data_IF_920054396588
#
_entry.id   IF_920054396588
#
_cell.length_a   1.000
_cell.length_b   1.000
_cell.length_c   1.000
_cell.angle_alpha   90.00
_cell.angle_beta   90.00
_cell.angle_gamma   90.00
#
_symmetry.space_group_name_H-M   'P 1'
#
loop_
_entity.id
_entity.type
_entity.pdbx_description
1 polymer ?
#
# COMPACT_ATOMS: atom_id res chain seq x y z
N UNK A 1 16.62 -9.48 -11.69
CA UNK A 1 15.80 -9.88 -10.49
C UNK A 1 15.46 -8.05 -10.44
N UNK A 2 14.50 -7.58 -10.85
CA UNK A 2 14.14 -5.89 -10.87
C UNK A 2 13.13 -6.41 -9.31
N UNK A 3 13.64 -5.57 -8.09
CA UNK A 3 12.86 -5.55 -6.85
C UNK A 3 11.98 -4.06 -6.95
N UNK A 4 10.74 -4.43 -7.44
CA UNK A 4 9.91 -2.79 -7.32
C UNK A 4 9.40 -2.75 -5.85
N UNK A 5 9.67 -1.45 -5.49
CA UNK A 5 9.87 -0.79 -3.88
C UNK A 5 8.73 0.62 -4.24
N UNK A 6 7.75 0.47 -3.30
CA UNK A 6 7.18 1.33 -3.25
C UNK A 6 7.09 2.00 -1.76
N UNK A 7 7.31 3.53 -1.72
CA UNK A 7 7.26 4.33 -0.48
C UNK A 7 5.69 4.70 -0.74
N UNK A 8 5.45 5.08 0.67
CA UNK A 8 3.88 5.34 1.54
C UNK A 8 4.25 6.16 2.64
N UNK A 9 3.44 7.30 3.02
CA UNK A 9 2.82 7.69 4.20
C UNK A 9 1.91 7.37 4.91
N UNK A 10 2.46 6.97 6.39
CA UNK A 10 0.87 6.30 7.28
C UNK A 10 0.57 7.91 7.81
N UNK A 11 -0.12 8.73 7.80
CA UNK A 11 -0.72 9.33 8.96
C UNK A 11 -1.92 8.89 9.75
N UNK A 12 -0.98 8.39 11.28
CA UNK A 12 -1.95 7.54 12.25
C UNK A 12 -1.81 8.86 13.13
N UNK A 13 -2.99 9.45 13.53
CA UNK A 13 -2.77 10.13 14.93
C UNK A 13 -3.22 9.15 15.98
N UNK A 14 -3.04 9.58 17.01
CA UNK A 14 -1.60 10.62 17.24
C UNK A 14 -0.45 10.79 16.84
N UNK A 15 -0.15 9.71 16.15
CA UNK A 15 1.65 9.57 16.01
C UNK A 15 2.02 10.34 14.51
N UNK A 16 3.18 10.44 14.84
CA UNK A 16 3.87 11.72 13.65
C UNK A 16 3.70 10.51 12.82
N UNK A 17 3.72 11.37 11.70
CA UNK A 17 3.49 10.83 9.95
C UNK A 17 4.88 10.12 9.82
N UNK A 18 4.90 8.92 9.08
CA UNK A 18 5.82 7.79 9.41
C UNK A 18 5.83 7.21 7.66
N UNK A 19 6.74 7.43 7.30
CA UNK A 19 6.97 7.09 5.72
C UNK A 19 7.65 5.72 6.13
N UNK A 20 7.00 4.49 5.29
CA UNK A 20 7.89 3.37 5.35
C UNK A 20 8.03 3.24 3.35
N UNK A 21 8.30 1.63 3.25
CA UNK A 21 8.55 0.90 1.95
C UNK A 21 8.36 -0.29 2.07
N UNK A 22 7.82 -0.88 0.98
CA UNK A 22 7.47 -2.35 0.93
C UNK A 22 8.00 -2.57 -0.72
N UNK A 23 8.60 -3.69 -0.83
CA UNK A 23 8.97 -4.31 -2.23
C UNK A 23 7.43 -4.85 -2.32
N UNK A 24 6.85 -5.14 -3.75
CA UNK A 24 6.09 -5.77 -4.28
C UNK A 24 6.26 -7.40 -4.12
N UNK A 25 7.19 -7.83 -3.79
CA UNK A 25 7.19 -9.57 -3.19
C UNK A 25 6.54 -9.30 -1.99
N UNK A 26 7.08 -8.54 -1.16
CA UNK A 26 6.13 -8.54 0.32
C UNK A 26 4.93 -8.15 0.02
N UNK A 27 4.08 -7.40 -0.26
CA UNK A 27 3.47 -6.77 -0.55
C UNK A 27 2.32 -7.99 -1.07
N UNK A 28 2.47 -8.81 -1.84
CA UNK A 28 1.67 -9.60 -2.58
C UNK A 28 1.56 -11.16 -1.22
N UNK A 29 2.58 -11.03 -0.16
CA UNK A 29 2.92 -11.61 0.76
C UNK A 29 1.57 -11.27 1.94
N UNK A 30 1.48 -10.32 2.08
CA UNK A 30 0.71 -9.70 3.28
C UNK A 30 -0.80 -9.80 2.80
N UNK A 31 -1.23 -9.00 1.35
CA UNK A 31 -2.49 -9.46 0.70
C UNK A 31 -3.16 -10.44 1.11
N UNK A 32 -2.55 -12.34 0.88
CA UNK A 32 -3.03 -13.36 0.83
C UNK A 32 -3.79 -13.55 2.14
N UNK A 33 -3.01 -12.90 3.50
CA UNK A 33 -2.93 -13.34 5.00
C UNK A 33 -3.98 -12.65 5.45
N UNK A 34 -4.35 -11.06 4.82
CA UNK A 34 -5.00 -10.14 5.56
C UNK A 34 -6.81 -9.52 4.81
N UNK A 35 -7.34 -9.86 5.61
CA UNK A 35 -9.16 -9.57 5.28
C UNK A 35 -8.97 -8.28 4.57
N UNK A 36 -9.88 -7.48 3.95
CA UNK A 36 -9.93 -6.22 3.46
C UNK A 36 -10.68 -5.59 4.70
N UNK A 37 -9.59 -4.77 5.19
CA UNK A 37 -9.99 -3.73 6.98
C UNK A 37 -9.53 -2.29 7.10
N UNK A 38 -8.47 -2.25 6.30
CA UNK A 38 -8.03 -0.89 6.47
C UNK A 38 -7.34 -0.34 5.28
N UNK A 39 -7.02 0.75 5.41
CA UNK A 39 -6.22 1.44 4.44
C UNK A 39 -5.25 0.97 3.83
N UNK A 40 -4.56 0.72 4.67
CA UNK A 40 -3.25 -0.11 4.42
C UNK A 40 -2.79 -1.15 3.49
N UNK A 41 -4.19 -2.09 3.85
CA UNK A 41 -4.47 -3.40 2.93
C UNK A 41 -4.17 -2.96 1.91
N UNK A 42 -5.38 -2.37 1.46
CA UNK A 42 -6.11 -1.61 0.25
C UNK A 42 -5.11 -1.13 -0.27
N UNK A 43 -4.56 -0.46 0.44
CA UNK A 43 -2.98 0.38 -0.40
C UNK A 43 -2.22 -0.80 -1.12
N UNK A 44 -2.41 -1.80 -0.45
CA UNK A 44 -1.39 -3.17 -0.89
C UNK A 44 -1.91 -3.72 -2.10
N UNK A 45 -3.12 -3.91 -1.77
CA UNK A 45 -4.20 -4.62 -2.69
C UNK A 45 -3.99 -3.71 -4.55
N UNK A 46 -4.00 -2.42 -3.69
CA UNK A 46 -3.51 -1.34 -5.44
C UNK A 46 -2.61 -2.15 -6.07
N UNK A 47 -1.41 -1.70 -5.18
CA UNK A 47 -0.05 -1.81 -5.46
C UNK A 47 -0.11 -3.11 -6.48
N UNK A 48 -0.70 -4.22 -5.97
CA UNK A 48 -0.70 -5.78 -6.35
C UNK A 48 -1.23 -5.96 -7.75
N UNK A 49 -2.18 -5.25 -7.68
CA UNK A 49 -3.09 -5.07 -8.73
C UNK A 49 -2.64 -4.14 -10.03
N UNK A 50 -1.83 -3.59 -9.53
CA UNK A 50 -1.15 -2.42 -10.56
C UNK A 50 0.13 -3.23 -11.71
N UNK A 51 -0.19 -2.77 -13.27
CA UNK A 51 0.48 -3.46 -13.63
C UNK A 51 1.98 -2.21 -13.60
N UNK A 52 3.24 -2.60 -14.28
CA UNK A 52 4.02 -1.80 -14.04
C UNK A 52 3.76 -0.06 -15.28
N UNK A 53 3.48 -0.28 -15.98
CA UNK A 53 2.76 0.88 -16.63
C UNK A 53 2.02 1.89 -16.01
N UNK A 54 1.41 1.02 -14.93
CA UNK A 54 0.37 2.01 -13.87
C UNK A 54 0.77 2.21 -12.79
N UNK A 55 1.72 2.27 -12.69
CA UNK A 55 2.80 2.75 -11.31
C UNK A 55 2.41 3.89 -10.81
N UNK A 56 2.62 4.84 -11.93
CA UNK A 56 2.69 6.49 -12.02
C UNK A 56 0.99 6.91 -11.26
N UNK A 57 0.19 5.68 -11.88
CA UNK A 57 -0.77 6.39 -11.12
C UNK A 57 -1.20 6.05 -9.50
N UNK A 58 -0.16 5.38 -8.95
CA UNK A 58 -0.65 5.24 -7.55
C UNK A 58 -0.16 6.26 -6.94
N UNK A 59 0.83 6.97 -7.49
CA UNK A 59 1.09 8.12 -6.52
C UNK A 59 0.12 9.41 -6.72
N UNK A 60 0.03 9.84 -5.00
CA UNK A 60 -0.75 10.55 -4.78
C UNK A 60 -2.17 10.10 -4.28
N UNK A 61 -2.63 8.80 -4.45
CA UNK A 61 -3.37 7.92 -4.25
C UNK A 61 -3.55 7.97 -2.28
N UNK A 62 -4.69 8.61 -2.08
CA UNK A 62 -5.07 8.41 -0.48
C UNK A 62 -5.88 7.64 -0.40
N UNK A 63 -5.47 6.15 0.53
CA UNK A 63 -6.45 4.89 1.34
C UNK A 63 -7.07 5.41 2.05
N UNK A 64 -8.19 5.19 2.64
CA UNK A 64 -8.90 5.42 4.02
C UNK A 64 -9.75 3.85 4.86
N UNK A 65 -9.66 3.90 5.56
CA UNK A 65 -10.49 2.87 6.64
C UNK A 65 -11.83 2.57 5.90
N UNK A 66 -12.31 1.41 6.16
CA UNK A 66 -14.19 1.65 5.57
C UNK A 66 -14.65 2.58 6.53
N UNK A 67 -15.54 3.14 6.37
CA UNK A 67 -16.63 3.28 7.04
C UNK A 67 -17.54 2.36 7.90
N UNK A 68 -17.24 2.22 8.83
CA UNK A 68 -18.06 0.94 9.51
C UNK A 68 -19.90 1.73 9.32
#
# INVERSE_FOLDING_TARGET
MEVHRFSFRIDDEPSRPMTEFISLRTARVLVQHFEDGNAFIRMLRAIVAARRDEYDDLLGRVYTDHPG
#
